data_IF_421131940816
#
_entry.id   IF_421131940816
#
_cell.length_a   1.000
_cell.length_b   1.000
_cell.length_c   1.000
_cell.angle_alpha   90.00
_cell.angle_beta   90.00
_cell.angle_gamma   90.00
#
_symmetry.space_group_name_H-M   'P 1'
#
loop_
_entity.id
_entity.type
_entity.pdbx_description
1 polymer ?
#
# COMPACT_ATOMS: atom_id res chain seq x y z
N UNK A 1 24.31 6.10 3.56
CA UNK A 1 24.11 5.10 4.25
C UNK A 1 23.29 3.78 3.05
N UNK A 2 23.78 2.49 2.84
CA UNK A 2 22.92 1.84 2.12
C UNK A 2 21.69 1.33 1.99
N UNK A 3 21.27 0.76 1.18
CA UNK A 3 19.67 -0.02 1.60
C UNK A 3 19.24 -0.76 2.78
N UNK A 4 20.29 -1.69 3.49
CA UNK A 4 19.85 -2.36 4.22
C UNK A 4 20.40 -1.20 5.61
N UNK A 5 21.09 -0.18 5.33
CA UNK A 5 21.08 0.98 6.69
C UNK A 5 20.00 1.63 6.79
N UNK A 6 19.30 2.27 5.43
CA UNK A 6 18.38 3.12 5.39
C UNK A 6 17.13 2.37 6.35
N UNK A 7 16.98 0.93 5.88
CA UNK A 7 16.14 0.32 6.15
C UNK A 7 16.18 -0.06 7.24
N UNK A 8 16.77 -0.39 8.36
CA UNK A 8 16.97 -0.90 9.82
C UNK A 8 16.75 1.00 10.70
N UNK A 9 17.31 2.17 9.94
CA UNK A 9 17.25 3.11 10.48
C UNK A 9 15.29 3.53 10.47
N UNK A 10 15.04 3.19 9.49
CA UNK A 10 13.34 3.52 9.43
C UNK A 10 12.38 2.62 10.35
N UNK A 11 13.09 1.08 10.19
CA UNK A 11 12.26 0.40 11.12
C UNK A 11 12.50 0.51 12.28
N UNK A 12 13.95 1.20 12.96
CA UNK A 12 14.02 1.20 14.72
C UNK A 12 13.70 2.96 14.73
N UNK A 13 12.85 3.47 13.93
CA UNK A 13 12.08 5.31 13.42
C UNK A 13 10.98 4.83 14.13
N UNK A 14 10.40 3.35 13.89
CA UNK A 14 9.43 2.88 13.94
C UNK A 14 7.89 2.73 12.77
N UNK A 15 9.02 2.52 11.80
CA UNK A 15 8.29 2.36 10.27
C UNK A 15 7.33 1.03 10.60
N UNK A 16 6.34 0.66 10.36
CA UNK A 16 5.64 -0.56 9.96
C UNK A 16 5.73 -1.01 8.89
N UNK A 17 6.61 -0.87 7.77
CA UNK A 17 6.49 -1.05 6.30
C UNK A 17 6.94 -0.46 5.61
N UNK A 18 8.27 -0.73 4.72
CA UNK A 18 9.16 -0.65 4.33
C UNK A 18 9.22 -0.31 3.04
N UNK A 19 9.27 1.04 1.72
CA UNK A 19 9.13 0.49 0.63
C UNK A 19 10.29 0.48 -0.09
N UNK A 20 10.69 -0.23 -1.00
CA UNK A 20 11.93 -0.32 -1.68
C UNK A 20 11.16 -0.20 -3.36
N UNK A 21 11.77 0.83 -3.94
CA UNK A 21 10.91 1.28 -5.12
C UNK A 21 11.64 1.20 -6.24
N UNK A 22 11.59 0.80 -7.76
CA UNK A 22 12.02 0.61 -8.56
C UNK A 22 13.70 -0.15 -8.81
N UNK A 23 14.01 -0.88 -7.28
CA UNK A 23 14.91 -1.40 -7.69
C UNK A 23 15.03 -3.11 -6.98
N UNK A 24 14.48 -3.90 -7.43
CA UNK A 24 14.61 -5.23 -7.25
C UNK A 24 15.44 -5.52 -6.49
N UNK A 25 17.15 -5.69 -6.71
CA UNK A 25 17.90 -5.96 -5.76
C UNK A 25 18.73 -5.17 -4.68
N UNK A 26 18.04 -4.43 -4.97
CA UNK A 26 17.92 -3.19 -3.01
C UNK A 26 17.26 -4.12 -2.83
N UNK A 27 16.06 -4.07 -3.21
CA UNK A 27 14.61 -5.26 -1.90
C UNK A 27 15.24 -6.44 -1.81
N UNK A 28 15.85 -7.06 -2.00
CA UNK A 28 16.25 -8.49 -2.19
C UNK A 28 17.65 -8.30 -0.81
N UNK A 29 18.47 -6.97 -0.78
CA UNK A 29 19.80 -6.99 -0.43
C UNK A 29 18.86 -6.65 1.19
N UNK A 30 17.68 -5.86 1.15
CA UNK A 30 17.12 -5.52 2.60
C UNK A 30 16.08 -6.42 2.96
N UNK A 31 15.81 -7.70 2.64
CA UNK A 31 14.96 -9.03 2.60
C UNK A 31 15.99 -9.24 3.44
N UNK A 32 17.52 -9.75 3.31
CA UNK A 32 18.12 -10.91 3.80
C UNK A 32 19.00 -10.21 5.01
N UNK A 33 18.91 -8.48 4.89
CA UNK A 33 19.78 -8.03 6.07
C UNK A 33 18.72 -7.33 7.19
N UNK A 34 17.77 -7.95 6.70
CA UNK A 34 16.33 -7.72 8.00
C UNK A 34 15.42 -8.45 8.25
N UNK A 35 15.88 -9.40 9.42
CA UNK A 35 14.34 -10.59 9.23
C UNK A 35 13.35 -9.71 10.00
N UNK A 36 11.95 -11.00 9.47
CA UNK A 36 11.14 -10.93 9.85
C UNK A 36 10.84 -10.99 11.43
N UNK A 37 10.95 -9.56 11.96
CA UNK A 37 10.20 -10.03 13.95
C UNK A 37 8.50 -9.99 13.89
N UNK A 38 8.22 -11.09 14.78
CA UNK A 38 7.02 -10.68 15.22
C UNK A 38 6.41 -9.35 16.30
N UNK A 39 5.37 -8.65 15.44
CA UNK A 39 5.16 -7.56 16.48
C UNK A 39 3.47 -7.75 16.01
N UNK A 40 2.98 -7.45 17.36
CA UNK A 40 1.32 -7.88 17.00
C UNK A 40 0.57 -6.11 16.33
N UNK A 41 1.28 -5.44 17.58
CA UNK A 41 0.92 -4.16 16.56
C UNK A 41 1.11 -3.52 15.38
N UNK A 42 2.45 -3.75 14.69
CA UNK A 42 2.91 -3.69 13.39
C UNK A 42 1.83 -4.56 12.61
N UNK A 43 1.47 -5.89 13.01
CA UNK A 43 0.20 -6.54 12.34
C UNK A 43 -1.03 -6.31 12.12
N UNK A 44 -1.16 -5.74 13.37
CA UNK A 44 -2.22 -4.82 13.54
C UNK A 44 -2.93 -3.64 12.35
N UNK A 45 -2.03 -2.92 12.43
CA UNK A 45 -1.84 -1.96 11.47
C UNK A 45 -1.40 -2.44 10.12
N UNK A 46 -0.65 -3.44 9.59
CA UNK A 46 -0.95 -3.68 8.55
C UNK A 46 -2.58 -4.40 7.87
N UNK A 47 -2.91 -5.10 8.93
CA UNK A 47 -3.91 -6.02 8.34
C UNK A 47 -5.49 -5.05 8.48
N UNK A 48 -5.49 -3.44 9.19
CA UNK A 48 -5.78 -2.70 8.50
C UNK A 48 -5.64 -2.42 7.23
N UNK A 49 -4.66 -2.13 6.33
CA UNK A 49 -4.83 -1.70 5.20
C UNK A 49 -5.59 -2.66 4.30
N UNK A 50 -6.02 -3.94 4.19
CA UNK A 50 -6.35 -4.90 3.81
C UNK A 50 -8.27 -4.22 3.28
N UNK A 51 -7.58 -4.05 2.09
CA UNK A 51 -9.10 -3.72 1.09
C UNK A 51 -10.21 -4.78 1.47
N UNK A 52 -11.11 -4.10 1.61
CA UNK A 52 -12.59 -4.77 2.00
C UNK A 52 -13.55 -4.52 1.32
N UNK A 53 -13.70 -5.80 0.18
CA UNK A 53 -14.40 -5.67 -0.95
C UNK A 53 -15.85 -6.43 -0.25
N UNK A 54 -16.81 -5.72 -0.71
CA UNK A 54 -18.13 -6.25 -0.80
C UNK A 54 -19.04 -6.40 -1.95
N UNK A 55 -18.29 -6.08 -3.33
CA UNK A 55 -18.79 -6.68 -4.38
C UNK A 55 -17.42 -6.59 -5.38
N UNK A 56 -17.89 -7.59 -5.94
CA UNK A 56 -16.25 -7.46 -7.33
C UNK A 56 -16.65 -6.46 -8.46
N UNK A 57 -15.79 -6.75 -9.01
CA UNK A 57 -15.42 -5.23 -10.03
C UNK A 57 -16.79 -5.07 -10.78
N UNK A 58 -16.92 -6.64 -11.39
CA UNK A 58 -18.30 -5.68 -12.42
C UNK A 58 -19.50 -5.72 -11.71
N UNK A 59 -20.24 -5.95 -10.80
CA UNK A 59 -21.32 -5.68 -9.51
C UNK A 59 -20.45 -4.13 -9.48
N UNK A 60 -19.43 -3.68 -8.85
CA UNK A 60 -19.50 -2.50 -8.56
C UNK A 60 -19.90 -1.35 -9.74
N UNK A 61 -19.42 -1.31 -11.28
CA UNK A 61 -19.02 -1.09 -12.48
C UNK A 61 -21.09 -1.32 -12.86
N UNK A 62 -21.64 -1.90 -12.74
CA UNK A 62 -23.39 -2.26 -12.42
C UNK A 62 -24.63 -1.41 -11.76
N UNK A 63 -23.36 -1.10 -10.89
CA UNK A 63 -23.85 -0.33 -9.81
C UNK A 63 -24.45 1.20 -10.00
N UNK A 64 -25.76 1.47 -9.98
CA UNK A 64 -26.29 2.95 -10.16
C UNK A 64 -24.97 4.04 -9.61
N UNK A 65 -24.73 3.94 -8.03
CA UNK A 65 -24.00 4.95 -7.59
C UNK A 65 -22.79 5.21 -8.00
N UNK A 66 -22.11 4.24 -8.65
CA UNK A 66 -20.84 3.97 -8.94
C UNK A 66 -20.93 4.66 -10.84
N UNK A 67 -22.25 4.66 -11.28
CA UNK A 67 -22.24 5.34 -12.85
C UNK A 67 -22.29 6.70 -12.75
N UNK A 68 -22.92 7.09 -11.41
CA UNK A 68 -23.71 8.36 -11.57
C UNK A 68 -22.34 8.84 -10.96
N UNK A 69 -21.47 8.80 -10.05
CA UNK A 69 -20.81 9.88 -9.34
C UNK A 69 -19.41 9.31 -10.51
N UNK A 70 -19.13 8.29 -11.13
CA UNK A 70 -18.11 8.42 -12.03
C UNK A 70 -18.12 9.74 -12.97
N UNK A 71 -19.95 9.38 -14.11
CA UNK A 71 -20.11 10.26 -14.72
C UNK A 71 -19.72 12.30 -14.46
N UNK A 72 -20.35 12.31 -13.13
CA UNK A 72 -19.83 13.68 -11.93
C UNK A 72 -18.63 13.65 -12.55
N UNK A 73 -16.98 13.21 -11.99
CA UNK A 73 -16.06 12.97 -11.56
C UNK A 73 -15.43 13.43 -12.89
N UNK A 74 -16.00 12.70 -13.99
CA UNK A 74 -15.59 12.71 -15.57
C UNK A 74 -16.11 14.10 -16.34
N UNK A 75 -17.37 14.88 -15.56
CA UNK A 75 -17.22 15.75 -16.04
C UNK A 75 -16.56 17.21 -15.73
N UNK A 76 -16.79 16.88 -14.11
CA UNK A 76 -15.53 17.92 -13.42
C UNK A 76 -14.02 17.92 -14.20
N UNK A 77 -13.93 16.56 -14.18
CA UNK A 77 -12.19 16.77 -15.03
C UNK A 77 -12.22 17.21 -16.65
N UNK A 78 -12.99 17.34 -17.34
CA UNK A 78 -13.14 17.63 -18.45
C UNK A 78 -13.08 19.27 -18.74
N UNK A 79 -13.38 19.81 -17.46
CA UNK A 79 -13.80 21.53 -17.27
C UNK A 79 -12.79 21.87 -16.67
N UNK A 80 -11.46 21.33 -16.60
CA UNK A 80 -10.04 21.90 -15.99
C UNK A 80 -9.54 21.85 -16.66
#
# INVERSE_FOLDING_TARGET
GSFPERARLAQRAGCDMLLVCNNPSAAEQVLDALPVTQDPVRERRLLGMRGKASMNREQLMQSEKWQRLSSLINQFTQTL
#
